data_IF_359626788357
#
_entry.id   IF_359626788357
#
_cell.length_a   1.000
_cell.length_b   1.000
_cell.length_c   1.000
_cell.angle_alpha   90.00
_cell.angle_beta   90.00
_cell.angle_gamma   90.00
#
_symmetry.space_group_name_H-M   'P 1'
#
loop_
_entity.id
_entity.type
_entity.pdbx_description
1 polymer ?
#
# COMPACT_ATOMS: atom_id res chain seq x y z
N UNK A 1 9.73 -12.55 -2.34
CA UNK A 1 10.68 -12.40 -3.37
C UNK A 1 11.65 -10.81 -3.04
N UNK A 2 12.37 -10.67 -2.70
CA UNK A 2 12.90 -9.55 -2.08
C UNK A 2 14.22 -9.00 -3.39
N UNK A 3 14.18 -7.86 -3.71
CA UNK A 3 15.33 -6.91 -3.79
C UNK A 3 16.38 -6.35 -2.37
N UNK A 4 17.61 -7.19 -2.13
CA UNK A 4 18.56 -6.88 -1.02
C UNK A 4 19.61 -5.60 -1.88
N UNK A 5 19.72 -4.71 -1.02
CA UNK A 5 21.49 -3.54 -1.80
C UNK A 5 22.56 -4.03 -0.93
N UNK A 6 23.47 -4.15 -1.95
CA UNK A 6 25.43 -4.14 -1.50
C UNK A 6 25.18 -3.01 -1.54
N UNK A 7 25.22 -2.09 0.21
CA UNK A 7 26.24 -1.41 1.07
C UNK A 7 26.32 0.12 -0.07
N UNK A 8 26.34 1.09 0.88
CA UNK A 8 27.53 1.88 1.12
C UNK A 8 27.88 2.44 2.67
N UNK A 9 29.29 3.02 2.47
CA UNK A 9 30.29 3.06 3.58
C UNK A 9 29.43 4.08 4.63
N UNK A 10 28.88 4.50 5.60
CA UNK A 10 29.03 5.81 6.84
C UNK A 10 28.57 4.85 7.86
N UNK A 11 29.61 5.39 8.86
CA UNK A 11 29.71 4.63 10.26
C UNK A 11 28.31 4.45 10.80
N UNK A 12 28.44 3.48 10.97
CA UNK A 12 27.80 2.68 12.32
C UNK A 12 27.30 1.09 11.36
N UNK A 13 27.67 -0.07 12.35
CA UNK A 13 27.17 -1.45 12.16
C UNK A 13 26.66 -1.58 11.12
N UNK A 14 27.36 -1.88 9.89
CA UNK A 14 26.73 -2.28 8.44
C UNK A 14 26.25 -3.86 8.40
N UNK A 15 25.16 -4.47 8.90
CA UNK A 15 24.81 -5.49 8.88
C UNK A 15 24.91 -6.46 7.32
N UNK A 16 26.27 -7.31 7.18
CA UNK A 16 26.36 -8.02 5.70
C UNK A 16 25.62 -9.26 5.78
N UNK A 17 24.51 -8.97 4.34
CA UNK A 17 23.78 -10.35 4.49
C UNK A 17 24.31 -11.21 3.50
N UNK A 18 24.54 -12.46 3.31
CA UNK A 18 24.91 -13.18 2.25
C UNK A 18 23.83 -13.93 1.54
N UNK A 19 23.82 -14.37 0.44
CA UNK A 19 23.08 -15.60 -0.30
C UNK A 19 21.99 -16.24 0.74
N UNK A 20 22.80 -16.93 1.48
CA UNK A 20 22.44 -18.12 1.86
C UNK A 20 21.50 -17.55 3.10
N UNK A 21 21.98 -16.08 4.00
CA UNK A 21 21.12 -15.63 4.53
C UNK A 21 19.79 -14.92 4.13
N UNK A 22 19.87 -14.48 2.97
CA UNK A 22 18.33 -14.10 1.89
C UNK A 22 17.62 -15.45 1.85
N UNK A 23 18.37 -16.74 1.27
CA UNK A 23 17.33 -17.83 1.04
C UNK A 23 16.60 -18.36 2.80
N UNK A 24 17.31 -17.87 3.79
CA UNK A 24 16.78 -18.46 4.91
C UNK A 24 15.99 -17.76 5.25
N UNK A 25 15.98 -15.80 4.54
CA UNK A 25 15.05 -15.03 5.45
C UNK A 25 14.01 -15.46 4.53
N UNK A 26 13.96 -15.78 3.39
CA UNK A 26 12.68 -15.80 2.32
C UNK A 26 11.82 -17.37 3.12
N UNK A 27 12.74 -18.50 3.16
CA UNK A 27 11.85 -19.51 3.79
C UNK A 27 10.79 -18.83 4.84
N UNK A 28 11.50 -18.20 5.94
CA UNK A 28 11.01 -17.76 7.26
C UNK A 28 9.64 -16.85 6.92
N UNK A 29 9.82 -16.01 5.87
CA UNK A 29 9.00 -14.53 5.42
C UNK A 29 7.85 -15.20 4.89
N UNK A 30 7.80 -16.76 4.28
CA UNK A 30 7.11 -17.66 3.45
C UNK A 30 6.63 -18.16 4.26
N UNK A 31 6.80 -18.99 5.24
CA UNK A 31 6.18 -19.55 6.58
C UNK A 31 5.18 -18.99 7.40
N UNK A 32 6.09 -17.51 7.61
CA UNK A 32 5.10 -16.67 8.90
C UNK A 32 4.25 -15.92 7.81
N UNK A 33 4.47 -16.00 6.58
CA UNK A 33 3.53 -14.97 5.70
C UNK A 33 2.34 -16.49 5.63
N UNK A 34 2.43 -17.62 5.40
CA UNK A 34 1.47 -18.73 5.63
C UNK A 34 0.40 -18.78 6.61
N UNK A 35 1.23 -18.48 7.73
CA UNK A 35 0.50 -18.59 9.00
C UNK A 35 -0.22 -17.59 9.25
N UNK A 36 -0.24 -16.07 8.53
CA UNK A 36 -1.28 -15.46 8.48
C UNK A 36 -2.05 -15.73 7.21
N UNK A 37 -2.60 -16.67 6.53
CA UNK A 37 -3.18 -17.12 5.17
C UNK A 37 -2.90 -16.33 4.23
N UNK A 38 -1.35 -15.98 3.99
CA UNK A 38 -0.86 -15.27 2.42
C UNK A 38 0.18 -16.32 2.23
N UNK A 39 -0.51 -17.39 1.17
CA UNK A 39 0.24 -18.12 0.73
C UNK A 39 0.63 -18.00 -0.56
N UNK A 40 1.92 -18.64 -0.77
CA UNK A 40 2.90 -18.69 -1.82
C UNK A 40 2.07 -19.34 -3.49
N UNK A 41 1.84 -19.53 -4.84
CA UNK A 41 1.82 -20.75 -5.86
C UNK A 41 3.01 -21.26 -5.68
N UNK A 42 2.37 -22.87 -5.20
CA UNK A 42 3.45 -23.95 -4.80
C UNK A 42 4.34 -24.09 -5.89
N UNK A 43 3.20 -23.95 -7.55
CA UNK A 43 3.69 -23.77 -8.63
C UNK A 43 5.24 -23.11 -8.74
N UNK A 44 5.34 -22.29 -8.38
CA UNK A 44 5.98 -21.06 -8.37
C UNK A 44 7.50 -20.96 -7.37
N UNK A 45 8.65 -20.82 -7.66
CA UNK A 45 9.83 -20.69 -7.17
C UNK A 45 9.73 -19.41 -6.58
N UNK A 46 10.22 -18.94 -5.30
CA UNK A 46 10.26 -18.00 -5.21
C UNK A 46 11.38 -17.18 -5.03
N UNK A 47 12.00 -16.16 -6.03
CA UNK A 47 13.29 -15.86 -6.35
C UNK A 47 13.77 -14.64 -5.58
N UNK A 48 14.88 -14.31 -5.77
CA UNK A 48 15.71 -12.51 -5.48
C UNK A 48 16.39 -12.36 -6.28
N UNK A 49 16.45 -11.22 -6.19
CA UNK A 49 18.42 -10.47 -7.34
C UNK A 49 18.18 -9.52 -5.99
N UNK A 50 19.63 -9.10 -6.34
CA UNK A 50 20.54 -7.71 -5.94
C UNK A 50 20.41 -6.79 -6.61
N UNK A 51 19.87 -5.64 -6.13
CA UNK A 51 19.64 -4.86 -6.63
C UNK A 51 20.94 -3.50 -6.72
N UNK A 52 21.26 -2.35 -7.45
CA UNK A 52 22.04 -1.06 -7.78
C UNK A 52 20.98 -0.04 -7.20
N UNK A 53 21.97 -0.02 -6.07
CA UNK A 53 21.28 1.30 -5.41
C UNK A 53 20.96 3.11 -6.33
N UNK A 54 21.95 2.87 -6.86
CA UNK A 54 22.47 3.89 -7.44
C UNK A 54 22.19 3.61 -8.60
N UNK A 55 21.28 2.67 -9.43
CA UNK A 55 21.42 1.98 -10.80
C UNK A 55 19.89 2.42 -10.78
N UNK A 56 19.45 2.39 -12.08
CA UNK A 56 17.94 2.76 -12.92
C UNK A 56 16.91 1.14 -12.04
N UNK A 57 16.29 2.03 -10.74
CA UNK A 57 15.17 1.15 -10.28
C UNK A 57 13.97 0.63 -11.07
N UNK A 58 13.44 1.43 -12.10
CA UNK A 58 12.57 1.08 -13.29
C UNK A 58 13.18 -0.14 -13.80
N UNK A 59 14.19 0.01 -14.38
CA UNK A 59 14.86 -0.86 -15.52
C UNK A 59 14.82 -2.17 -14.32
N UNK A 60 15.17 -1.78 -13.29
CA UNK A 60 15.75 -3.49 -12.35
C UNK A 60 15.04 -4.04 -11.86
N UNK A 61 13.93 -3.20 -12.16
CA UNK A 61 12.28 -3.81 -11.62
C UNK A 61 11.42 -4.60 -12.59
N UNK A 62 12.01 -4.31 -13.68
CA UNK A 62 11.22 -4.94 -15.05
C UNK A 62 12.07 -5.88 -15.56
N UNK A 63 13.54 -5.71 -15.82
CA UNK A 63 14.18 -7.36 -15.57
C UNK A 63 13.64 -8.32 -14.42
N UNK A 64 13.36 -7.62 -13.06
CA UNK A 64 12.99 -8.83 -12.01
C UNK A 64 11.92 -9.38 -12.45
N UNK A 65 10.63 -8.58 -13.08
CA UNK A 65 9.30 -9.03 -13.20
C UNK A 65 9.57 -9.87 -15.16
N UNK A 66 10.07 -9.43 -15.68
CA UNK A 66 10.56 -10.72 -16.73
C UNK A 66 10.81 -11.56 -16.49
N UNK A 67 12.20 -11.36 -15.80
CA UNK A 67 13.03 -12.94 -15.25
C UNK A 67 11.93 -14.24 -14.19
N UNK A 68 10.89 -13.76 -14.04
CA UNK A 68 9.75 -14.05 -12.62
C UNK A 68 8.94 -14.85 -13.96
N UNK A 69 8.22 -14.08 -14.73
CA UNK A 69 7.31 -14.31 -15.47
C UNK A 69 7.66 -15.78 -16.78
N UNK A 70 8.91 -15.65 -16.77
CA UNK A 70 9.99 -16.28 -18.11
C UNK A 70 9.50 -17.71 -17.03
N UNK A 71 10.65 -18.22 -15.89
CA UNK A 71 10.68 -19.36 -14.86
C UNK A 71 9.43 -19.22 -14.32
N UNK A 72 8.28 -18.44 -14.16
CA UNK A 72 7.37 -19.27 -13.35
C UNK A 72 5.99 -19.69 -14.25
N UNK A 73 6.12 -19.15 -15.54
CA UNK A 73 5.09 -18.94 -16.57
C UNK A 73 3.87 -17.55 -16.18
N UNK A 74 3.88 -17.00 -15.09
CA UNK A 74 3.25 -16.28 -14.56
C UNK A 74 3.94 -14.60 -13.85
N UNK A 75 3.62 -13.80 -13.72
CA UNK A 75 3.15 -12.58 -13.62
C UNK A 75 3.05 -12.37 -12.41
N UNK A 76 4.52 -12.16 -11.08
CA UNK A 76 4.34 -11.99 -9.79
C UNK A 76 3.27 -10.65 -9.75
N UNK A 77 2.35 -11.07 -8.35
CA UNK A 77 1.19 -10.12 -7.87
C UNK A 77 1.66 -9.31 -7.19
N UNK A 78 2.93 -9.75 -6.41
CA UNK A 78 3.59 -9.07 -5.09
C UNK A 78 5.24 -8.89 -5.48
N UNK A 79 5.82 -7.75 -4.90
CA UNK A 79 6.87 -7.59 -5.49
C UNK A 79 7.78 -7.11 -3.33
N UNK A 80 8.88 -7.73 -2.84
CA UNK A 80 9.09 -6.80 -1.57
C UNK A 80 10.52 -6.44 -1.87
N UNK A 81 10.80 -5.60 -1.26
CA UNK A 81 12.03 -4.51 -1.49
C UNK A 81 12.78 -4.76 0.27
N UNK A 82 13.73 -5.31 -0.09
CA UNK A 82 14.51 -4.86 1.77
C UNK A 82 15.60 -3.77 1.34
N UNK A 83 15.35 -3.11 1.94
CA UNK A 83 16.03 -1.58 2.02
C UNK A 83 16.98 -1.51 2.72
N UNK A 84 18.02 -1.03 2.86
CA UNK A 84 19.29 -1.40 3.70
C UNK A 84 18.89 -0.32 4.76
N UNK A 85 18.51 0.75 4.85
CA UNK A 85 17.48 1.53 6.00
C UNK A 85 16.45 2.34 5.70
N UNK A 86 16.07 2.97 6.36
CA UNK A 86 14.35 4.03 6.05
C UNK A 86 14.99 4.84 5.24
N UNK A 87 15.39 5.15 4.26
CA UNK A 87 15.79 5.89 3.07
C UNK A 87 14.32 6.20 2.33
N UNK A 88 14.09 7.96 2.52
CA UNK A 88 12.74 7.84 2.06
C UNK A 88 12.50 7.85 0.28
N UNK A 89 13.73 8.50 0.41
CA UNK A 89 13.94 9.06 -1.47
C UNK A 89 13.63 7.46 -2.73
N UNK A 90 14.57 6.26 -1.49
CA UNK A 90 14.33 4.80 -2.45
C UNK A 90 13.05 4.24 -2.03
N UNK A 91 12.06 4.35 -1.10
CA UNK A 91 10.78 4.04 -0.49
C UNK A 91 10.00 4.80 -1.66
N UNK A 92 9.92 5.73 -2.11
CA UNK A 92 9.29 6.55 -2.58
C UNK A 92 9.08 6.54 -4.14
N UNK A 93 10.42 6.21 -4.45
CA UNK A 93 11.01 5.68 -5.83
C UNK A 93 10.20 4.26 -6.20
N UNK A 94 10.60 3.76 -5.57
CA UNK A 94 10.16 2.12 -5.53
C UNK A 94 8.67 1.65 -5.75
N UNK A 95 8.00 2.18 -4.34
CA UNK A 95 6.71 2.76 -4.62
C UNK A 95 5.84 3.40 -5.72
N UNK A 96 6.11 4.79 -5.98
CA UNK A 96 5.88 5.26 -7.46
C UNK A 96 5.83 3.91 -8.66
N UNK A 97 6.87 3.72 -8.94
CA UNK A 97 7.20 2.44 -10.12
C UNK A 97 6.54 2.16 -9.86
N UNK A 98 5.93 0.81 -8.73
CA UNK A 98 5.15 0.00 -9.04
C UNK A 98 3.76 0.30 -8.81
N UNK A 99 3.22 1.32 -8.24
CA UNK A 99 1.87 1.77 -8.12
C UNK A 99 1.47 2.33 -9.18
N UNK A 100 2.52 2.93 -10.13
CA UNK A 100 1.74 3.86 -11.69
C UNK A 100 2.49 2.79 -12.90
N UNK A 101 3.55 2.69 -12.68
CA UNK A 101 3.95 1.68 -14.22
C UNK A 101 3.76 0.24 -14.13
N UNK A 102 3.95 -0.51 -13.07
CA UNK A 102 3.83 -1.83 -13.36
C UNK A 102 2.26 -2.36 -12.30
N UNK A 103 1.56 -1.70 -11.65
CA UNK A 103 0.73 -2.06 -10.86
C UNK A 103 0.54 -3.16 -10.30
N UNK A 104 1.59 -3.57 -9.80
CA UNK A 104 2.22 -4.60 -8.82
C UNK A 104 2.14 -4.13 -7.43
N UNK A 105 1.73 -5.07 -6.46
CA UNK A 105 1.48 -4.82 -5.06
C UNK A 105 2.87 -4.88 -4.54
N UNK A 106 3.31 -4.02 -3.47
CA UNK A 106 4.69 -4.05 -2.87
C UNK A 106 4.89 -3.90 -1.97
N UNK A 107 5.60 -4.50 -1.16
CA UNK A 107 6.37 -4.00 0.32
C UNK A 107 7.70 -4.12 0.32
N UNK A 108 8.31 -2.47 1.12
CA UNK A 108 9.43 -2.27 1.09
C UNK A 108 9.72 -2.60 2.56
N UNK A 109 10.90 -3.04 3.03
CA UNK A 109 11.53 -3.75 4.42
C UNK A 109 12.63 -3.59 4.60
N UNK A 110 13.03 -2.97 6.29
CA UNK A 110 14.21 -2.36 6.12
C UNK A 110 15.00 -3.94 6.64
N UNK A 111 16.45 -3.96 6.13
CA UNK A 111 17.39 -4.90 6.30
C UNK A 111 17.76 -5.43 7.98
N UNK A 112 17.82 -4.42 8.59
CA UNK A 112 18.02 -4.64 10.25
C UNK A 112 17.05 -5.13 11.03
N UNK A 113 15.46 -4.88 10.13
CA UNK A 113 14.52 -5.69 10.90
C UNK A 113 14.31 -7.29 10.85
N UNK A 114 14.49 -6.88 9.05
CA UNK A 114 14.14 -8.17 8.26
C UNK A 114 15.21 -9.15 8.98
N UNK A 115 16.00 -9.09 9.61
CA UNK A 115 17.18 -9.99 10.09
C UNK A 115 17.68 -9.90 11.43
N UNK A 116 16.86 -9.03 12.54
CA UNK A 116 16.75 -8.70 13.98
C UNK A 116 15.88 -10.21 14.28
N UNK A 117 16.66 -10.92 14.57
CA UNK A 117 16.25 -12.39 15.61
C UNK A 117 15.12 -12.13 16.52
N UNK A 118 15.67 -11.56 17.45
CA UNK A 118 14.60 -10.65 18.45
C UNK A 118 13.75 -10.10 17.90
N UNK A 119 12.27 -11.06 17.69
CA UNK A 119 10.79 -10.03 17.36
C UNK A 119 10.94 -10.31 15.87
N UNK A 120 11.82 -10.99 15.22
CA UNK A 120 11.46 -10.77 13.67
C UNK A 120 10.31 -11.49 13.21
N UNK A 121 9.68 -12.66 13.94
CA UNK A 121 8.35 -13.47 13.42
C UNK A 121 7.24 -12.39 13.82
N UNK A 122 7.14 -11.38 14.56
CA UNK A 122 5.92 -10.55 14.90
C UNK A 122 6.28 -9.25 14.19
N UNK A 123 7.52 -9.03 13.82
CA UNK A 123 7.90 -7.81 12.72
C UNK A 123 7.36 -8.61 10.99
N UNK A 124 7.42 -9.85 10.81
CA UNK A 124 6.58 -10.61 9.77
C UNK A 124 5.54 -10.58 9.74
N UNK A 125 4.77 -11.25 10.91
CA UNK A 125 3.53 -11.14 11.16
C UNK A 125 2.82 -9.67 11.05
N UNK A 126 3.05 -8.66 11.35
CA UNK A 126 2.68 -7.51 10.98
C UNK A 126 3.09 -6.97 9.29
N UNK A 127 3.60 -7.40 9.07
CA UNK A 127 3.88 -7.23 7.53
C UNK A 127 2.93 -8.14 6.66
N UNK A 128 2.68 -9.72 7.08
CA UNK A 128 1.85 -10.24 6.37
C UNK A 128 0.60 -9.51 6.20
N UNK A 129 0.46 -8.99 7.71
CA UNK A 129 -1.11 -8.35 7.91
C UNK A 129 -1.25 -7.49 6.43
N UNK A 130 -0.62 -6.39 6.32
CA UNK A 130 -0.45 -5.52 5.33
C UNK A 130 -0.43 -6.23 4.28
N UNK A 131 0.30 -7.64 3.60
CA UNK A 131 0.34 -7.66 2.60
C UNK A 131 -0.84 -8.26 1.97
N UNK A 132 -1.63 -9.11 2.87
CA UNK A 132 -2.91 -9.80 2.71
C UNK A 132 -4.11 -8.56 2.24
N UNK A 133 -3.77 -7.12 2.61
CA UNK A 133 -5.03 -6.71 2.11
C UNK A 133 -4.82 -6.26 1.16
N UNK A 134 -3.05 -5.88 0.74
CA UNK A 134 -2.58 -5.27 -0.16
C UNK A 134 -2.56 -6.52 -1.87
N UNK A 135 -2.99 -7.69 -1.40
CA UNK A 135 -3.57 -8.57 -2.48
C UNK A 135 -5.34 -9.22 -2.14
N UNK A 136 -5.81 -7.89 -1.93
CA UNK A 136 -7.16 -8.03 -2.14
C UNK A 136 -8.14 -9.00 -0.78
N UNK A 137 -7.40 -9.30 -0.13
CA UNK A 137 -7.90 -10.32 1.28
C UNK A 137 -7.88 -9.67 2.23
N UNK A 138 -9.16 -9.90 3.26
CA UNK A 138 -9.43 -8.98 4.55
C UNK A 138 -8.47 -9.94 5.38
N UNK A 139 -8.03 -9.20 6.86
CA UNK A 139 -7.23 -9.75 7.64
C UNK A 139 -8.31 -10.41 8.69
N UNK A 140 -9.56 -9.30 9.22
CA UNK A 140 -10.62 -9.78 10.02
C UNK A 140 -12.18 -9.07 9.16
N UNK A 141 -13.23 -9.62 9.25
CA UNK A 141 -14.48 -9.36 8.90
C UNK A 141 -15.13 -9.48 10.77
N UNK A 142 -16.52 -8.50 10.21
CA UNK A 142 -17.37 -8.12 11.02
C UNK A 142 -18.31 -9.15 10.90
N UNK A 143 -18.80 -10.13 11.55
CA UNK A 143 -20.63 -10.28 11.37
C UNK A 143 -21.46 -9.76 12.29
N UNK A 144 -21.84 -8.90 11.42
CA UNK A 144 -22.62 -8.12 12.15
C UNK A 144 -24.48 -8.03 10.87
N UNK A 145 -25.28 -8.43 12.15
CA UNK A 145 -27.01 -9.11 11.08
C UNK A 145 -27.62 -7.46 10.55
N UNK A 146 -27.18 -6.56 11.42
CA UNK A 146 -27.69 -5.31 10.77
C UNK A 146 -26.92 -4.85 8.86
N UNK A 147 -25.08 -5.14 9.62
CA UNK A 147 -24.50 -4.63 8.17
C UNK A 147 -24.97 -5.65 7.07
N UNK A 148 -25.27 -6.48 7.42
CA UNK A 148 -25.82 -8.31 6.39
C UNK A 148 -27.11 -7.98 5.97
N UNK A 149 -28.14 -7.53 6.58
CA UNK A 149 -29.31 -7.36 6.18
C UNK A 149 -29.74 -5.70 4.91
N UNK A 150 -28.97 -5.09 5.91
CA UNK A 150 -28.65 -3.28 5.21
C UNK A 150 -27.30 -3.04 5.13
N UNK A 151 -26.66 -3.42 4.14
CA UNK A 151 -25.60 -3.30 3.25
C UNK A 151 -25.16 -1.70 3.67
N UNK A 152 -24.60 -1.14 4.24
CA UNK A 152 -23.70 -0.07 4.61
C UNK A 152 -22.85 0.67 3.70
N UNK A 153 -21.90 1.42 3.12
CA UNK A 153 -21.06 1.86 2.29
C UNK A 153 -20.56 3.01 3.32
N UNK A 154 -18.84 2.46 3.74
CA UNK A 154 -18.51 3.35 4.72
C UNK A 154 -17.35 4.22 3.69
N UNK A 155 -17.44 5.32 4.33
CA UNK A 155 -16.54 6.51 3.23
C UNK A 155 -15.57 7.35 4.16
N UNK A 156 -14.23 7.58 4.07
CA UNK A 156 -13.50 8.30 4.67
C UNK A 156 -13.00 9.79 3.88
N UNK A 157 -13.08 10.35 4.15
CA UNK A 157 -12.39 11.72 3.77
C UNK A 157 -11.21 12.45 4.34
N UNK A 158 -10.24 12.95 3.36
CA UNK A 158 -9.55 13.78 3.92
C UNK A 158 -8.67 14.64 2.90
N UNK A 159 -7.90 15.47 3.48
CA UNK A 159 -7.63 17.08 2.56
C UNK A 159 -6.37 17.06 3.40
N UNK A 160 -5.57 16.93 2.12
CA UNK A 160 -3.33 17.14 2.68
C UNK A 160 -3.56 18.35 2.30
N UNK A 161 -2.91 19.48 3.11
CA UNK A 161 -2.24 21.02 2.32
C UNK A 161 -0.93 20.73 2.46
N UNK A 162 -0.26 21.49 1.97
CA UNK A 162 1.16 22.12 2.26
C UNK A 162 1.90 22.33 3.55
N UNK A 163 2.44 22.19 3.75
CA UNK A 163 2.70 22.97 4.93
C UNK A 163 2.98 24.70 5.16
N UNK A 164 3.25 25.27 6.14
CA UNK A 164 2.87 26.83 5.91
C UNK A 164 4.00 27.46 5.44
N UNK A 165 4.92 26.44 5.15
CA UNK A 165 6.13 27.14 4.89
C UNK A 165 6.09 27.60 3.27
N UNK A 166 5.50 25.64 2.58
CA UNK A 166 5.79 26.04 1.35
C UNK A 166 4.60 26.41 0.59
N UNK A 167 3.28 26.63 1.79
CA UNK A 167 2.61 27.76 1.08
C UNK A 167 2.44 28.69 0.92
N UNK A 168 3.90 29.01 1.24
CA UNK A 168 4.33 30.74 1.03
C UNK A 168 5.11 30.87 -0.50
N UNK A 169 5.24 29.71 -1.01
CA UNK A 169 6.00 29.45 -2.50
C UNK A 169 4.62 29.97 -3.45
N UNK A 170 5.42 29.89 -4.70
CA UNK A 170 4.76 30.78 -6.06
C UNK A 170 4.62 30.19 -6.95
N UNK A 171 4.53 29.48 -7.64
CA UNK A 171 2.59 28.96 -7.10
C UNK A 171 3.06 28.00 -6.22
N UNK A 172 2.08 28.43 -4.75
CA UNK A 172 2.18 27.49 -3.69
C UNK A 172 1.41 25.77 -4.51
N UNK A 173 1.93 24.78 -3.03
CA UNK A 173 1.38 23.42 -3.11
C UNK A 173 -0.18 23.11 -3.77
N UNK A 174 -0.32 21.89 -4.83
CA UNK A 174 -1.82 22.15 -4.49
C UNK A 174 -2.42 21.02 -3.23
N UNK A 175 -3.75 21.17 -2.78
CA UNK A 175 -4.22 20.14 -1.88
C UNK A 175 -4.70 18.93 -2.49
N UNK A 176 -4.34 17.79 -1.71
CA UNK A 176 -4.57 16.69 -2.23
C UNK A 176 -5.69 16.45 -1.61
N UNK A 177 -6.53 15.29 -2.15
CA UNK A 177 -8.02 14.64 -1.49
C UNK A 177 -7.85 13.31 -1.55
N UNK A 178 -8.74 12.68 -0.47
CA UNK A 178 -8.48 11.24 -0.72
C UNK A 178 -10.20 11.17 -0.35
N UNK A 179 -10.47 10.09 -0.79
CA UNK A 179 -12.06 9.61 -0.04
C UNK A 179 -11.50 7.81 -0.31
N UNK A 180 -11.35 7.20 0.64
CA UNK A 180 -11.24 5.62 0.65
C UNK A 180 -13.17 5.39 1.02
N UNK A 181 -13.34 4.67 0.41
CA UNK A 181 -14.71 4.14 0.44
C UNK A 181 -14.72 2.36 0.44
N UNK A 182 -15.72 1.88 1.47
CA UNK A 182 -15.63 0.14 1.37
C UNK A 182 -16.70 -0.14 0.42
N UNK A 183 -15.97 -1.44 -0.05
CA UNK A 183 -16.83 -1.82 -1.46
C UNK A 183 -17.23 -3.30 -1.42
N UNK A 184 -17.26 -3.88 -0.23
CA UNK A 184 -17.62 -5.06 0.00
C UNK A 184 -18.99 -4.52 1.17
N UNK A 185 -19.81 -5.90 1.56
CA UNK A 185 -20.97 -5.56 2.51
C UNK A 185 -20.58 -5.95 3.49
N UNK A 186 -19.47 -6.46 3.86
CA UNK A 186 -19.06 -6.76 5.39
C UNK A 186 -17.87 -5.45 5.72
N UNK A 187 -17.62 -4.19 5.04
CA UNK A 187 -16.84 -3.25 5.29
C UNK A 187 -15.67 -3.42 5.30
N UNK A 188 -14.97 -4.87 5.45
CA UNK A 188 -13.69 -5.12 5.41
C UNK A 188 -12.71 -4.49 3.90
N UNK A 189 -13.24 -4.40 2.78
CA UNK A 189 -12.55 -3.65 1.51
C UNK A 189 -12.61 -2.18 1.45
N UNK A 190 -11.61 -1.60 1.50
CA UNK A 190 -11.53 -0.20 1.13
C UNK A 190 -10.75 -0.66 -0.29
N UNK A 191 -11.45 0.80 -1.25
CA UNK A 191 -10.51 1.33 -2.41
C UNK A 191 -10.72 2.93 -2.04
N UNK A 192 -9.58 3.79 -2.88
CA UNK A 192 -9.61 4.61 -2.17
C UNK A 192 -9.62 5.86 -4.03
N UNK A 193 -9.96 6.91 -4.42
CA UNK A 193 -9.54 7.78 -5.20
C UNK A 193 -8.99 9.18 -4.99
N UNK A 194 -8.05 9.56 -5.28
CA UNK A 194 -7.06 10.55 -4.93
C UNK A 194 -7.36 11.76 -6.16
N UNK A 195 -7.52 12.92 -5.95
CA UNK A 195 -7.77 14.23 -6.83
C UNK A 195 -6.79 15.24 -6.05
N UNK A 196 -6.17 15.48 -7.06
CA UNK A 196 -5.63 17.21 -6.81
C UNK A 196 -6.54 18.37 -7.11
N UNK A 197 -5.80 19.06 -6.42
CA UNK A 197 -7.06 20.78 -6.24
C UNK A 197 -6.17 21.87 -5.83
N UNK A 198 -6.51 23.29 -5.69
CA UNK A 198 -6.15 24.09 -5.56
C UNK A 198 -5.46 24.59 -4.05
N UNK A 199 -4.66 25.40 -4.12
CA UNK A 199 -4.29 25.21 -2.61
C UNK A 199 -5.13 25.37 -1.92
N UNK A 200 -5.00 25.08 -0.20
CA UNK A 200 -6.26 25.19 0.20
C UNK A 200 -7.44 25.02 0.50
N UNK A 201 -7.96 24.56 -0.72
CA UNK A 201 -9.27 24.04 -0.55
C UNK A 201 -9.87 22.57 -0.14
N UNK A 202 -10.27 22.83 0.90
CA UNK A 202 -11.37 21.87 1.86
C UNK A 202 -12.33 21.07 1.14
N UNK A 203 -13.22 21.26 0.49
CA UNK A 203 -14.18 20.86 -0.33
C UNK A 203 -13.61 20.34 -1.61
N UNK A 204 -14.06 18.94 -1.95
CA UNK A 204 -13.56 18.08 -2.90
C UNK A 204 -14.53 18.92 -4.22
N UNK A 205 -13.72 19.29 -4.85
CA UNK A 205 -14.62 20.33 -6.53
C UNK A 205 -15.20 18.93 -7.25
N UNK A 206 -14.72 17.61 -7.22
CA UNK A 206 -15.28 16.15 -8.01
C UNK A 206 -15.90 15.84 -7.23
N UNK A 207 -16.50 16.00 -6.19
CA UNK A 207 -17.62 15.13 -5.75
C UNK A 207 -18.34 14.11 -6.31
N UNK A 208 -19.09 14.38 -6.40
CA UNK A 208 -20.47 13.96 -7.48
C UNK A 208 -19.45 12.76 -8.27
N UNK A 209 -18.73 13.04 -9.46
CA UNK A 209 -18.18 11.87 -9.73
C UNK A 209 -16.84 10.49 -8.75
N UNK A 210 -16.25 11.29 -8.16
CA UNK A 210 -15.93 10.47 -7.27
C UNK A 210 -16.53 9.22 -6.45
N UNK A 211 -17.93 9.85 -6.16
CA UNK A 211 -18.87 9.04 -5.21
C UNK A 211 -19.66 8.26 -6.17
N UNK A 212 -19.74 8.75 -7.82
CA UNK A 212 -20.68 7.86 -8.68
C UNK A 212 -19.47 6.65 -8.80
N UNK A 213 -18.21 7.14 -9.10
CA UNK A 213 -17.13 5.90 -9.13
C UNK A 213 -16.90 4.88 -8.23
N UNK A 214 -17.13 5.43 -6.38
CA UNK A 214 -17.29 4.45 -5.82
C UNK A 214 -18.54 3.64 -4.97
N UNK A 215 -19.66 4.25 -5.59
CA UNK A 215 -20.80 3.48 -5.81
C UNK A 215 -20.96 2.40 -6.93
N UNK A 216 -20.35 2.44 -7.98
CA UNK A 216 -20.10 1.90 -8.90
C UNK A 216 -19.14 0.82 -8.46
N UNK A 217 -18.06 1.29 -7.93
CA UNK A 217 -17.22 -0.25 -7.07
C UNK A 217 -17.94 -0.79 -6.17
N UNK A 218 -18.69 -0.36 -5.26
CA UNK A 218 -19.42 -1.02 -4.04
C UNK A 218 -20.54 -2.23 -5.29
N UNK A 219 -21.57 -1.55 -6.08
CA UNK A 219 -22.59 -2.01 -6.86
C UNK A 219 -21.34 -3.68 -7.45
N UNK A 220 -20.59 -3.70 -8.36
CA UNK A 220 -19.72 -4.22 -8.69
C UNK A 220 -19.41 -6.13 -7.64
N UNK A 221 -19.07 -5.42 -6.47
CA UNK A 221 -18.48 -6.31 -5.57
C UNK A 221 -19.80 -6.62 -4.66
N UNK A 222 -20.81 -5.65 -4.18
CA UNK A 222 -21.96 -6.08 -3.10
C UNK A 222 -23.03 -6.72 -4.33
N UNK A 223 -23.14 -6.54 -5.42
CA UNK A 223 -24.29 -7.00 -6.88
C UNK A 223 -25.52 -6.11 -6.47
N UNK A 224 -25.36 -5.46 -5.27
CA UNK A 224 -27.20 -4.24 -4.91
C UNK A 224 -25.99 -2.83 -4.54
N UNK A 225 -26.96 -1.87 -4.52
CA UNK A 225 -26.51 -0.98 -4.09
C UNK A 225 -26.42 -0.42 -2.32
N UNK A 226 -25.87 0.32 -1.44
CA UNK A 226 -26.00 0.21 -0.65
C UNK A 226 -27.57 1.00 0.20
N UNK A 227 -27.91 0.56 1.37
CA UNK A 227 -29.16 0.83 1.50
C UNK A 227 -28.65 2.21 2.99
N UNK A 228 -28.35 2.44 3.36
CA UNK A 228 -27.02 3.62 3.76
C UNK A 228 -25.63 3.74 3.26
N UNK A 229 -25.33 5.45 3.33
CA UNK A 229 -23.66 5.95 3.40
C UNK A 229 -23.66 6.53 4.80
N UNK A 230 -22.51 6.28 5.43
CA UNK A 230 -21.89 6.28 6.39
C UNK A 230 -20.63 7.27 5.98
N UNK A 231 -20.72 8.91 6.33
CA UNK A 231 -19.53 9.62 5.66
C UNK A 231 -18.81 10.26 7.12
N UNK A 232 -17.52 10.23 6.87
CA UNK A 232 -16.39 10.35 8.02
C UNK A 232 -15.69 11.39 7.26
N UNK A 233 -15.61 12.57 7.69
CA UNK A 233 -14.58 14.05 7.29
C UNK A 233 -13.95 14.06 8.38
N UNK A 234 -12.43 14.54 7.89
CA UNK A 234 -11.25 14.47 8.96
C UNK A 234 -10.75 15.88 8.73
N UNK A 235 -10.28 16.64 9.42
CA UNK A 235 -9.36 17.50 9.33
C UNK A 235 -10.40 18.63 9.17
N UNK A 236 -11.52 19.00 9.70
CA UNK A 236 -12.47 20.30 9.56
C UNK A 236 -12.24 21.25 10.95
N UNK A 237 -12.20 22.48 11.03
CA UNK A 237 -12.10 23.62 11.70
C UNK A 237 -13.55 23.43 11.42
N UNK A 238 -13.80 24.19 13.18
CA UNK A 238 -15.65 24.97 13.51
C UNK A 238 -16.33 25.50 12.60
N UNK A 239 -14.78 26.41 11.69
CA UNK A 239 -15.27 27.64 10.89
C UNK A 239 -15.98 26.94 9.67
N UNK A 240 -15.08 25.51 9.36
CA UNK A 240 -15.24 24.93 7.93
C UNK A 240 -16.52 24.23 8.13
N UNK A 241 -17.14 23.38 9.05
CA UNK A 241 -18.55 22.57 8.85
C UNK A 241 -19.63 23.23 8.35
N UNK A 242 -19.61 24.16 8.47
CA UNK A 242 -21.00 25.23 7.72
C UNK A 242 -20.68 25.36 6.15
N UNK A 243 -19.34 24.78 5.80
CA UNK A 243 -19.25 24.61 4.43
C UNK A 243 -19.12 23.66 3.83
N UNK A 244 -19.27 22.20 4.61
CA UNK A 244 -19.79 20.86 3.92
C UNK A 244 -20.14 20.48 4.52
N UNK A 245 -21.15 20.78 5.36
CA UNK A 245 -22.36 19.85 5.80
C UNK A 245 -23.12 21.53 5.70
N UNK A 246 -24.72 21.26 4.67
CA UNK A 246 -25.25 22.50 4.38
C UNK A 246 -26.53 21.96 5.26
#
# INVERSE_FOLDING_TARGET
>A
MGFCSRQCPERGHTMRVDERGIDTFTKTCGQQFSSYGVASNPRCSCQWAMANPQGDFQRQIHELISKLQTSNAVRPNLLIFILPNAAVKSYCTLKKICDTTFGIASQCMVLEKCFNLKGQLQYLGNIALKVNVKLGRSNTVIEDPFLIKQPAKIMGYDASHSSPSQGRMNPPPPTFTAISASYDRRCAKYSSVTSCQDAGQEVIQDFGAIAEELLKRFQEQAKRDPAAIIYFRDGLSETEFDKVVP
#
